data_IF_507629176277
#
_entry.id   IF_507629176277
#
_cell.length_a   1.000
_cell.length_b   1.000
_cell.length_c   1.000
_cell.angle_alpha   90.00
_cell.angle_beta   90.00
_cell.angle_gamma   90.00
#
_symmetry.space_group_name_H-M   'P 1'
#
loop_
_entity.id
_entity.type
_entity.pdbx_description
1 polymer ?
#
# COMPACT_ATOMS: atom_id res chain seq x y z
N UNK A 1 -2.23 15.02 -15.43
CA UNK A 1 -0.33 14.20 -16.21
C UNK A 1 -0.60 12.82 -16.28
N UNK A 2 0.21 12.31 -17.17
CA UNK A 2 -0.08 10.67 -17.16
C UNK A 2 1.16 9.97 -16.53
N UNK A 3 0.64 9.22 -15.34
CA UNK A 3 1.62 8.74 -14.98
C UNK A 3 1.59 6.73 -15.58
N UNK A 4 2.71 6.82 -16.46
CA UNK A 4 2.57 5.19 -16.92
C UNK A 4 2.63 3.93 -15.72
N UNK A 5 1.20 3.67 -15.22
CA UNK A 5 1.08 2.75 -14.07
C UNK A 5 1.06 1.50 -14.77
N UNK A 6 1.61 0.11 -14.79
CA UNK A 6 1.40 -0.96 -15.18
C UNK A 6 0.48 -1.40 -14.25
N UNK A 7 -1.03 -1.54 -14.32
CA UNK A 7 -2.06 -2.83 -13.21
C UNK A 7 -1.71 -4.06 -13.59
N UNK A 8 -1.87 -4.46 -12.83
CA UNK A 8 -2.01 -6.12 -12.60
C UNK A 8 -3.22 -6.47 -11.95
N UNK A 9 -4.65 -6.88 -12.85
CA UNK A 9 -5.31 -7.59 -11.85
C UNK A 9 -4.74 -9.01 -11.54
N UNK A 10 -4.28 -9.19 -10.08
CA UNK A 10 -4.05 -10.27 -9.78
C UNK A 10 -5.28 -10.71 -9.07
N UNK A 11 -5.90 -11.65 -9.93
CA UNK A 11 -7.32 -13.17 -9.87
C UNK A 11 -6.30 -13.53 -8.56
N UNK A 12 -6.36 -13.18 -7.22
CA UNK A 12 -6.15 -14.07 -6.20
C UNK A 12 -7.41 -15.09 -6.14
N UNK A 13 -7.36 -16.23 -7.06
CA UNK A 13 -8.09 -17.21 -7.47
C UNK A 13 -9.41 -16.80 -7.81
N UNK A 14 -9.69 -16.77 -9.10
CA UNK A 14 -10.98 -16.36 -9.96
C UNK A 14 -11.20 -16.87 -10.63
N UNK A 15 -11.91 -18.27 -11.37
CA UNK A 15 -12.54 -18.51 -12.46
C UNK A 15 -13.92 -17.77 -13.29
N UNK A 16 -13.20 -17.44 -14.34
CA UNK A 16 -14.56 -17.08 -15.38
C UNK A 16 -14.42 -18.18 -16.10
N UNK A 17 -14.48 -19.22 -16.16
CA UNK A 17 -16.37 -19.86 -15.97
C UNK A 17 -16.43 -21.28 -16.44
N UNK A 18 -16.86 -21.76 -14.97
CA UNK A 18 -17.02 -23.09 -14.55
C UNK A 18 -15.77 -23.97 -13.66
N UNK A 19 -15.94 -23.16 -12.68
CA UNK A 19 -15.64 -24.58 -11.35
C UNK A 19 -14.33 -24.40 -9.66
N UNK A 20 -14.46 -23.07 -10.01
CA UNK A 20 -13.29 -22.91 -8.99
C UNK A 20 -12.27 -23.19 -8.10
N UNK A 21 -11.65 -22.76 -8.29
CA UNK A 21 -10.18 -22.83 -7.53
C UNK A 21 -9.89 -21.78 -6.32
N UNK A 22 -9.19 -22.45 -5.03
CA UNK A 22 -9.39 -22.17 -3.95
C UNK A 22 -7.88 -21.35 -3.23
N UNK A 23 -7.98 -20.75 -2.96
CA UNK A 23 -6.72 -20.29 -1.68
C UNK A 23 -6.48 -20.73 -0.84
N UNK A 24 -5.10 -20.83 -0.10
CA UNK A 24 -4.97 -21.19 1.07
C UNK A 24 -4.48 -20.07 2.19
N UNK A 25 -5.21 -19.75 3.36
CA UNK A 25 -4.74 -18.81 4.29
C UNK A 25 -4.72 -19.60 5.57
N UNK A 26 -3.50 -19.69 5.96
CA UNK A 26 -3.27 -20.79 7.67
C UNK A 26 -3.41 -19.60 8.41
N UNK A 27 -3.21 -18.80 8.24
CA UNK A 27 -3.19 -17.30 9.32
C UNK A 27 -4.04 -16.18 9.08
N UNK A 28 -5.14 -15.52 9.38
CA UNK A 28 -5.61 -14.48 8.65
C UNK A 28 -4.65 -13.42 8.14
N UNK A 29 -4.70 -12.72 7.28
CA UNK A 29 -3.96 -11.60 7.05
C UNK A 29 -4.62 -10.64 6.40
N UNK A 30 -4.18 -8.99 6.89
CA UNK A 30 -4.52 -7.84 6.46
C UNK A 30 -3.22 -7.63 5.42
N UNK A 31 -3.56 -6.93 4.33
CA UNK A 31 -2.13 -6.14 3.54
C UNK A 31 -2.92 -4.73 3.19
N UNK A 32 -1.67 -3.89 3.45
CA UNK A 32 -2.32 -2.55 3.55
C UNK A 32 -1.81 -1.67 2.16
N UNK A 33 -2.35 -1.13 1.96
CA UNK A 33 -2.17 -0.30 0.58
C UNK A 33 -0.98 0.08 -0.10
N UNK A 34 0.23 0.60 0.86
CA UNK A 34 1.60 0.59 0.52
C UNK A 34 2.36 -0.26 0.73
N UNK A 35 1.96 -1.71 0.88
CA UNK A 35 2.86 -2.87 1.05
C UNK A 35 3.26 -3.60 0.00
N UNK A 36 4.42 -3.38 -0.38
CA UNK A 36 5.41 -4.05 -1.20
C UNK A 36 4.53 -5.57 -1.46
N UNK A 37 3.42 -5.65 -2.35
CA UNK A 37 2.74 -6.93 -2.72
C UNK A 37 3.89 -8.28 -2.60
N UNK A 38 4.49 -8.34 -3.70
CA UNK A 38 5.87 -9.74 -3.25
C UNK A 38 5.82 -9.97 -2.19
N UNK A 39 6.27 -8.92 -0.63
CA UNK A 39 6.77 -9.08 0.52
C UNK A 39 5.61 -9.74 1.50
N UNK A 40 4.57 -10.19 0.79
CA UNK A 40 3.49 -10.32 1.59
C UNK A 40 3.87 -11.51 2.41
N UNK A 41 2.88 -11.74 3.48
CA UNK A 41 3.38 -13.33 4.19
C UNK A 41 3.31 -14.30 3.53
N UNK A 42 3.84 -15.45 3.83
CA UNK A 42 4.48 -16.67 2.83
C UNK A 42 2.59 -17.36 2.62
N UNK A 43 2.33 -17.39 3.49
CA UNK A 43 0.81 -18.50 3.38
C UNK A 43 -0.16 -18.03 2.26
N UNK A 44 0.26 -16.66 1.69
CA UNK A 44 -0.99 -15.96 0.28
C UNK A 44 -0.24 -16.45 -0.79
N UNK A 45 -0.96 -17.22 -1.78
CA UNK A 45 -0.64 -17.72 -2.99
C UNK A 45 -1.33 -17.01 -4.12
N UNK A 46 -0.26 -16.71 -4.69
CA UNK A 46 -0.08 -15.64 -6.20
C UNK A 46 0.67 -16.04 -7.47
N UNK A 47 0.68 -15.01 -8.22
CA UNK A 47 2.00 -14.61 -9.14
C UNK A 47 2.88 -13.76 -8.99
N UNK A 48 3.52 -14.44 -7.90
CA UNK A 48 4.81 -13.17 -7.56
C UNK A 48 5.63 -12.60 -8.39
N UNK A 49 5.70 -13.03 -9.60
CA UNK A 49 6.39 -12.56 -10.57
C UNK A 49 5.83 -11.66 -11.50
N UNK A 50 4.38 -11.20 -11.45
CA UNK A 50 3.45 -10.06 -11.27
C UNK A 50 3.36 -9.11 -10.60
N UNK A 51 3.62 -9.54 -9.56
CA UNK A 51 3.55 -8.57 -7.99
C UNK A 51 4.84 -7.90 -7.52
N UNK A 52 5.76 -7.80 -8.65
CA UNK A 52 6.97 -7.31 -8.47
C UNK A 52 6.87 -5.95 -8.49
N UNK A 53 7.66 -4.94 -7.69
CA UNK A 53 7.17 -3.55 -7.57
C UNK A 53 5.64 -3.14 -7.83
N UNK A 54 4.90 -3.69 -7.12
CA UNK A 54 3.76 -3.72 -7.01
C UNK A 54 2.87 -3.58 -5.44
N UNK A 55 2.28 -2.77 -5.84
CA UNK A 55 1.08 -2.47 -4.26
C UNK A 55 -0.32 -2.62 -4.33
N UNK A 56 -1.33 -2.83 -3.67
CA UNK A 56 -2.39 -2.44 -3.59
C UNK A 56 -3.03 -0.97 -4.31
N UNK A 57 -3.98 -1.76 -5.48
CA UNK A 57 -4.39 -0.53 -5.70
C UNK A 57 -6.23 -0.20 -5.14
N UNK A 58 -5.67 0.27 -3.68
CA UNK A 58 -6.66 0.63 -2.99
C UNK A 58 -6.41 2.22 -2.11
N UNK A 59 -7.81 2.56 -2.13
CA UNK A 59 -7.73 4.25 -1.38
C UNK A 59 -6.34 3.87 -0.41
N UNK A 60 -5.05 5.08 0.09
CA UNK A 60 -4.60 5.26 0.94
C UNK A 60 -4.44 4.83 2.01
N UNK A 61 -3.90 4.48 2.92
CA UNK A 61 -3.85 3.81 4.29
C UNK A 61 -5.33 2.90 4.29
N UNK A 62 -5.82 2.47 3.59
CA UNK A 62 -6.86 1.21 3.77
C UNK A 62 -6.02 -0.01 3.60
N UNK A 63 -6.63 -1.22 3.39
CA UNK A 63 -6.14 -2.86 3.47
C UNK A 63 -7.08 -3.38 3.13
N UNK A 64 -6.82 -4.77 2.60
CA UNK A 64 -7.58 -6.24 2.03
C UNK A 64 -7.41 -6.40 3.09
N UNK A 65 -8.04 -7.66 3.91
CA UNK A 65 -8.27 -8.78 4.51
C UNK A 65 -8.74 -9.96 3.74
N UNK A 66 -7.72 -10.94 4.41
CA UNK A 66 -7.36 -12.27 4.00
C UNK A 66 -8.34 -13.07 5.14
N UNK A 67 -9.67 -13.69 4.96
CA UNK A 67 -9.86 -14.60 6.33
C UNK A 67 -9.68 -16.25 6.29
N UNK A 68 -9.02 -16.88 7.28
CA UNK A 68 -9.13 -18.71 7.26
C UNK A 68 -10.61 -18.69 7.14
N UNK A 69 -10.45 -20.10 6.53
CA UNK A 69 -11.91 -20.57 6.66
C UNK A 69 -12.05 -21.51 8.22
N UNK A 70 -13.30 -21.29 8.73
CA UNK A 70 -13.42 -21.98 10.05
C UNK A 70 -13.80 -23.27 9.61
N UNK A 71 -12.78 -24.15 11.04
CA UNK A 71 -12.38 -25.17 11.10
C UNK A 71 -13.34 -25.96 11.61
N UNK A 72 -14.77 -26.22 10.86
CA UNK A 72 -16.30 -27.35 11.13
C UNK A 72 -16.27 -28.59 10.36
N UNK A 73 -15.09 -28.54 9.37
CA UNK A 73 -15.68 -29.08 8.63
C UNK A 73 -14.42 -30.54 8.34
N UNK A 74 -13.79 -30.66 9.89
CA UNK A 74 -12.23 -31.64 10.03
C UNK A 74 -12.86 -33.12 10.37
N UNK A 75 -13.88 -32.79 11.02
CA UNK A 75 -14.68 -34.35 11.10
C UNK A 75 -14.75 -35.01 10.23
N UNK A 76 -14.74 -34.58 9.08
CA UNK A 76 -14.87 -35.60 7.53
C UNK A 76 -13.70 -36.39 7.06
N UNK A 77 -12.36 -35.45 7.51
CA UNK A 77 -11.27 -35.77 6.91
C UNK A 77 -10.30 -36.61 8.23
N UNK A 78 -10.73 -36.87 9.36
CA UNK A 78 -10.37 -37.44 10.67
C UNK A 78 -10.05 -39.29 10.14
N UNK A 79 -10.21 -39.39 9.20
CA UNK A 79 -10.90 -41.09 9.19
C UNK A 79 -9.46 -41.67 8.31
N UNK A 80 -8.16 -40.92 7.75
CA UNK A 80 -7.15 -41.47 7.23
C UNK A 80 -5.66 -40.85 7.87
N UNK A 81 -6.13 -40.24 9.14
CA UNK A 81 -5.27 -40.28 9.53
C UNK A 81 -4.69 -41.17 11.15
N UNK A 82 -4.96 -42.31 11.03
CA UNK A 82 -4.67 -43.42 12.22
C UNK A 82 -2.97 -43.91 11.57
N UNK A 83 -2.39 -42.90 11.54
CA UNK A 83 -0.80 -43.70 10.94
C UNK A 83 0.05 -42.75 10.81
N UNK A 84 1.04 -43.02 11.76
CA UNK A 84 2.62 -42.77 11.23
C UNK A 84 3.20 -41.40 12.19
N UNK A 85 3.76 -41.29 13.17
CA UNK A 85 4.57 -40.14 13.33
C UNK A 85 5.20 -39.71 12.64
N UNK A 86 5.34 -38.58 12.31
CA UNK A 86 6.45 -37.40 12.06
C UNK A 86 5.80 -35.74 11.90
N UNK A 87 6.53 -35.03 12.66
CA UNK A 87 6.56 -33.88 12.87
C UNK A 87 5.52 -33.05 11.99
N UNK A 88 4.36 -32.55 12.88
CA UNK A 88 3.10 -31.51 12.63
C UNK A 88 3.41 -30.60 11.08
N UNK A 89 4.68 -30.04 10.83
CA UNK A 89 4.57 -29.49 9.52
C UNK A 89 5.17 -29.75 8.46
N UNK A 90 5.96 -30.65 8.86
CA UNK A 90 6.32 -31.74 7.49
C UNK A 90 5.02 -32.65 6.81
N UNK A 91 4.36 -32.77 7.57
CA UNK A 91 3.50 -33.50 6.97
C UNK A 91 2.16 -32.88 6.75
N UNK A 92 1.99 -31.20 6.94
CA UNK A 92 0.97 -30.40 6.24
C UNK A 92 1.70 -30.69 4.80
N UNK A 93 3.25 -29.78 4.87
CA UNK A 93 3.95 -29.49 3.56
C UNK A 93 3.72 -30.73 2.35
N UNK A 94 3.96 -31.70 2.73
CA UNK A 94 3.68 -32.61 1.99
C UNK A 94 1.82 -33.34 1.26
N UNK A 95 1.43 -32.72 2.48
CA UNK A 95 -0.38 -32.87 1.97
C UNK A 95 -0.44 -31.73 0.67
N UNK A 96 -0.12 -30.44 1.19
CA UNK A 96 0.33 -29.60 0.02
C UNK A 96 0.86 -30.00 -1.48
N UNK A 97 1.86 -30.88 -1.37
CA UNK A 97 2.56 -31.23 -2.40
C UNK A 97 1.89 -32.24 -3.24
N UNK A 98 1.26 -33.30 -2.24
CA UNK A 98 0.14 -34.09 -3.13
C UNK A 98 -1.15 -33.77 -3.60
N UNK A 99 -1.75 -32.21 -3.32
CA UNK A 99 -2.05 -32.06 -3.68
C UNK A 99 -2.76 -31.33 -5.07
N UNK A 100 -1.63 -31.48 -6.26
CA UNK A 100 -1.49 -30.94 -7.42
C UNK A 100 -3.17 -31.01 -8.09
N UNK A 101 -3.96 -31.31 -7.40
CA UNK A 101 -5.52 -31.28 -8.07
C UNK A 101 -6.74 -31.42 -7.40
N UNK A 102 -6.54 -31.03 -6.15
CA UNK A 102 -8.08 -30.75 -4.91
C UNK A 102 -7.62 -29.44 -4.68
N UNK A 103 -8.94 -28.70 -4.34
CA UNK A 103 -9.05 -27.69 -3.85
C UNK A 103 -8.78 -27.49 -2.15
N UNK A 104 -7.84 -26.17 -2.41
CA UNK A 104 -6.68 -25.77 -0.96
C UNK A 104 -7.60 -24.68 -0.06
N UNK A 105 -8.27 -25.47 0.79
CA UNK A 105 -8.97 -24.25 1.99
C UNK A 105 -8.78 -22.70 2.57
N UNK A 106 -9.43 -21.86 2.04
CA UNK A 106 -9.00 -20.45 2.34
C UNK A 106 -9.86 -19.37 1.54
N UNK A 107 -10.28 -18.20 2.18
CA UNK A 107 -10.92 -17.19 1.51
C UNK A 107 -10.09 -16.58 -0.18
N UNK A 108 -10.94 -16.34 -1.03
CA UNK A 108 -10.27 -15.88 -2.20
C UNK A 108 -10.74 -14.49 -2.68
N UNK A 109 -9.99 -13.81 -3.47
CA UNK A 109 -10.30 -12.22 -3.29
C UNK A 109 -8.92 -11.85 -4.58
N UNK A 110 -9.99 -11.57 -5.88
CA UNK A 110 -9.55 -10.49 -6.91
C UNK A 110 -8.81 -9.63 -6.01
N UNK A 111 -7.49 -8.95 -6.65
CA UNK A 111 -7.34 -7.65 -6.34
C UNK A 111 -6.64 -7.12 -7.22
N UNK A 112 -6.94 -5.66 -7.41
CA UNK A 112 -5.72 -4.74 -8.41
C UNK A 112 -4.41 -4.41 -8.19
N UNK A 113 -3.73 -4.76 -8.65
CA UNK A 113 -2.01 -3.83 -7.68
C UNK A 113 -1.80 -3.35 -9.12
N UNK A 114 -1.42 -1.77 -8.45
CA UNK A 114 -0.30 -0.93 -9.24
C UNK A 114 1.01 -0.84 -9.10
N UNK A 115 2.17 -0.48 -9.83
CA UNK A 115 3.31 -0.14 -10.03
C UNK A 115 3.49 1.06 -8.67
N UNK A 116 4.42 0.40 -8.26
CA UNK A 116 4.98 2.05 -7.05
C UNK A 116 5.36 2.54 -8.11
N UNK A 117 5.11 4.19 -7.26
CA UNK A 117 6.68 5.22 -8.18
C UNK A 117 7.34 5.73 -8.38
N UNK A 118 8.08 7.27 -7.99
CA UNK A 118 9.11 7.33 -7.14
C UNK A 118 10.59 6.68 -8.27
N UNK A 119 11.52 6.23 -7.54
CA UNK A 119 12.78 5.59 -8.12
C UNK A 119 12.67 4.17 -7.85
N UNK A 120 11.55 4.08 -7.64
CA UNK A 120 11.25 2.24 -7.55
C UNK A 120 12.26 1.08 -6.90
N UNK A 121 11.99 1.87 -5.98
CA UNK A 121 13.15 0.81 -5.20
C UNK A 121 11.88 -0.03 -3.67
N UNK A 122 12.39 -1.06 -3.81
CA UNK A 122 11.58 -2.07 -2.37
C UNK A 122 12.71 -2.41 -1.26
N UNK A 123 12.49 -1.63 -0.46
CA UNK A 123 13.24 -1.81 0.76
C UNK A 123 12.15 -2.79 2.22
N UNK A 124 12.60 -3.65 3.22
CA UNK A 124 11.38 -3.62 3.94
C UNK A 124 10.80 -4.95 4.22
N UNK A 125 9.76 -5.17 4.23
CA UNK A 125 9.37 -6.55 4.48
C UNK A 125 9.50 -7.40 5.40
N UNK A 126 9.76 -8.75 4.10
CA UNK A 126 10.31 -9.76 4.48
C UNK A 126 11.61 -9.78 3.87
N UNK A 127 12.34 -8.76 2.84
CA UNK A 127 13.57 -8.30 2.28
C UNK A 127 13.86 -9.50 1.36
N UNK A 128 12.26 -9.69 0.88
CA UNK A 128 12.71 -11.31 -0.54
C UNK A 128 13.65 -10.18 -1.44
N UNK A 129 12.53 -9.13 -1.92
CA UNK A 129 13.26 -8.04 -3.33
C UNK A 129 13.62 -7.01 -2.74
N UNK A 130 14.61 -6.71 -2.12
CA UNK A 130 14.90 -5.16 -1.32
C UNK A 130 16.08 -5.17 -2.19
N UNK A 131 15.75 -3.80 -3.28
CA UNK A 131 17.08 -3.21 -4.11
C UNK A 131 15.95 -2.27 -4.92
N UNK A 132 16.78 -2.01 -6.19
CA UNK A 132 15.92 -1.51 -7.17
C UNK A 132 15.32 -2.78 -8.18
N UNK A 133 14.49 -2.14 -8.57
CA UNK A 133 13.33 -2.96 -9.60
C UNK A 133 14.44 -2.94 -10.72
N UNK A 134 14.43 -4.38 -11.19
CA UNK A 134 15.09 -4.52 -12.41
C UNK A 134 14.98 -6.31 -12.74
N UNK A 135 15.57 -6.26 -14.14
CA UNK A 135 14.90 -8.08 -14.60
C UNK A 135 15.97 -9.03 -14.31
N UNK A 136 17.44 -8.50 -14.59
CA UNK A 136 17.96 -9.42 -13.65
C UNK A 136 17.96 -9.58 -12.02
N UNK A 137 17.30 -8.95 -11.48
CA UNK A 137 17.52 -8.71 -9.70
C UNK A 137 15.96 -9.88 -9.81
N UNK A 138 15.16 -9.83 -10.88
CA UNK A 138 13.80 -10.41 -10.52
C UNK A 138 14.05 -12.43 -10.31
N UNK A 139 14.78 -12.64 -11.28
CA UNK A 139 15.30 -14.28 -11.03
C UNK A 139 15.72 -14.66 -9.80
N UNK A 140 16.73 -13.90 -9.14
CA UNK A 140 17.36 -14.12 -8.27
C UNK A 140 16.19 -13.88 -6.59
N UNK A 141 15.24 -13.10 -6.94
CA UNK A 141 13.86 -12.71 -6.34
C UNK A 141 13.32 -13.94 -6.70
N UNK A 142 13.02 -14.96 -7.41
CA UNK A 142 11.84 -15.72 -7.62
C UNK A 142 12.53 -17.02 -7.22
N UNK A 143 14.00 -16.98 -7.39
CA UNK A 143 14.61 -17.96 -6.67
C UNK A 143 14.97 -18.28 -5.13
N UNK A 144 15.04 -17.23 -4.63
CA UNK A 144 14.70 -17.23 -2.90
C UNK A 144 13.20 -17.17 -2.71
N UNK A 145 12.33 -16.53 -3.26
CA UNK A 145 10.57 -17.46 -3.08
C UNK A 145 10.47 -18.38 -3.08
N UNK A 146 11.39 -19.31 -3.86
CA UNK A 146 11.10 -20.56 -3.96
C UNK A 146 12.53 -21.48 -3.16
N UNK A 147 13.16 -20.72 -2.29
CA UNK A 147 14.00 -21.51 -1.21
C UNK A 147 13.83 -21.10 -0.24
N UNK A 148 12.63 -19.81 0.41
CA UNK A 148 12.10 -19.42 1.42
C UNK A 148 10.69 -20.23 1.23
N UNK A 149 10.47 -20.59 0.65
CA UNK A 149 8.97 -20.83 0.77
C UNK A 149 7.74 -19.85 0.70
N UNK A 150 7.82 -18.97 -0.08
CA UNK A 150 6.94 -18.12 -0.23
C UNK A 150 5.67 -18.53 -1.43
N UNK A 151 4.28 -18.59 -0.88
CA UNK A 151 3.36 -19.39 -1.84
C UNK A 151 2.87 -18.46 -3.19
N UNK A 152 3.66 -19.52 -4.40
CA UNK A 152 3.55 -18.34 -5.55
C UNK A 152 2.95 -19.25 -6.69
N UNK A 153 1.79 -19.25 -7.28
CA UNK A 153 1.54 -19.28 -8.43
C UNK A 153 1.43 -18.79 -9.77
N UNK A 154 1.96 -19.49 -10.52
CA UNK A 154 2.09 -18.74 -11.55
C UNK A 154 0.48 -18.33 -12.84
N UNK A 155 0.18 -17.27 -12.86
CA UNK A 155 -1.15 -17.04 -13.29
C UNK A 155 -1.02 -16.28 -14.71
N UNK A 156 -0.75 -16.79 -16.12
CA UNK A 156 -0.75 -16.59 -17.42
C UNK A 156 -1.96 -15.31 -18.04
N UNK A 157 -2.53 -15.95 -17.19
CA UNK A 157 -4.17 -15.43 -17.44
C UNK A 157 -5.01 -14.03 -17.07
N UNK A 158 -3.33 -13.83 -16.17
CA UNK A 158 -3.78 -12.41 -15.38
C UNK A 158 -4.26 -11.34 -16.12
N UNK A 159 -5.52 -10.32 -16.48
CA UNK A 159 -5.01 -9.54 -16.95
C UNK A 159 -4.25 -8.03 -16.26
N UNK A 160 -3.70 -7.20 -17.59
CA UNK A 160 -2.69 -6.44 -17.50
C UNK A 160 -3.01 -5.29 -18.05
N UNK A 161 -2.65 -4.50 -17.46
CA UNK A 161 -3.16 -2.88 -18.28
C UNK A 161 -2.59 -1.05 -17.76
N UNK A 162 -3.01 -0.66 -17.65
CA UNK A 162 -2.82 1.07 -17.47
C UNK A 162 -3.91 0.89 -16.61
N UNK A 163 -3.47 2.36 -15.57
CA UNK A 163 -4.69 3.63 -14.88
C UNK A 163 -5.08 4.72 -15.76
N UNK A 164 -5.97 4.92 -15.88
CA UNK A 164 -6.21 5.63 -16.39
C UNK A 164 -7.34 6.51 -17.02
N UNK A 165 -8.17 7.50 -17.82
CA UNK A 165 -9.81 7.82 -17.70
C UNK A 165 -10.05 6.60 -18.63
N UNK A 166 -11.49 5.86 -17.90
CA UNK A 166 -12.19 4.83 -18.75
C UNK A 166 -11.21 3.64 -18.60
N UNK A 167 -10.86 3.40 -17.94
CA UNK A 167 -9.94 1.94 -17.37
C UNK A 167 -10.63 1.09 -16.82
N UNK A 168 -10.72 0.09 -17.16
CA UNK A 168 -11.12 -0.60 -15.85
C UNK A 168 -10.49 -0.98 -14.31
N UNK A 169 -9.08 -0.82 -14.86
CA UNK A 169 -8.19 -0.98 -13.72
C UNK A 169 -7.92 0.44 -12.73
N UNK A 170 -8.60 1.47 -13.29
CA UNK A 170 -8.90 2.55 -12.43
C UNK A 170 -9.52 1.99 -11.09
N UNK A 171 -9.11 3.05 -9.89
CA UNK A 171 -9.90 2.78 -8.79
C UNK A 171 -9.75 4.12 -8.33
N UNK A 172 -11.36 4.30 -8.16
CA UNK A 172 -12.18 5.67 -8.12
C UNK A 172 -12.84 5.89 -6.77
N UNK A 173 -13.00 7.16 -6.38
CA UNK A 173 -13.58 7.14 -4.52
C UNK A 173 -14.05 9.12 -5.04
N UNK A 174 -15.32 8.74 -4.26
CA UNK A 174 -16.22 10.21 -4.21
C UNK A 174 -15.65 11.23 -3.80
N UNK A 175 -15.50 12.31 -3.80
CA UNK A 175 -14.89 13.63 -2.78
C UNK A 175 -15.47 13.38 -1.77
N UNK A 176 -16.46 13.39 -1.19
CA UNK A 176 -17.13 12.96 0.00
C UNK A 176 -15.84 12.20 0.86
N UNK A 177 -15.96 10.46 0.13
CA UNK A 177 -15.17 9.64 1.09
C UNK A 177 -13.31 10.40 1.25
N UNK A 178 -12.99 10.63 0.33
CA UNK A 178 -12.10 11.12 -0.35
C UNK A 178 -11.86 12.09 1.11
N UNK A 179 -12.62 13.43 1.10
CA UNK A 179 -12.41 14.11 2.43
C UNK A 179 -12.98 13.85 3.36
N UNK A 180 -13.94 12.66 3.53
CA UNK A 180 -13.48 12.26 5.17
C UNK A 180 -12.43 11.40 5.52
N UNK A 181 -11.66 11.00 4.44
CA UNK A 181 -10.39 10.28 4.56
C UNK A 181 -9.29 11.18 5.20
N UNK A 182 -8.67 12.15 3.89
CA UNK A 182 -7.58 12.34 3.65
C UNK A 182 -7.81 14.06 4.30
N UNK A 183 -8.90 15.26 3.83
CA UNK A 183 -9.54 16.26 4.02
C UNK A 183 -9.87 16.83 2.98
N UNK A 184 -10.21 17.86 2.59
CA UNK A 184 -11.17 18.28 1.63
C UNK A 184 -9.91 18.55 0.20
N UNK A 185 -10.18 18.36 -0.82
CA UNK A 185 -8.96 18.93 -2.03
C UNK A 185 -9.78 19.82 -2.91
N UNK A 186 -8.82 20.14 -4.05
CA UNK A 186 -9.06 21.61 -5.22
C UNK A 186 -10.41 21.91 -5.59
N UNK A 187 -10.76 23.26 -5.33
CA UNK A 187 -12.33 23.03 -5.76
C UNK A 187 -13.00 22.80 -4.36
N UNK A 188 -12.92 22.02 -2.86
CA UNK A 188 -13.42 21.99 -1.96
C UNK A 188 -14.13 23.01 -1.42
N UNK A 189 -15.16 23.11 -0.53
CA UNK A 189 -15.22 24.30 0.12
C UNK A 189 -15.19 23.89 1.73
N UNK A 190 -14.86 25.01 2.81
CA UNK A 190 -14.75 24.80 4.17
C UNK A 190 -15.67 25.95 4.62
N UNK A 191 -16.46 25.26 5.42
CA UNK A 191 -16.82 26.84 6.18
C UNK A 191 -16.09 27.06 7.16
N UNK A 192 -15.77 28.03 7.65
CA UNK A 192 -14.86 28.70 8.77
C UNK A 192 -15.52 28.83 10.00
N UNK A 193 -15.85 27.68 10.77
CA UNK A 193 -16.29 27.47 12.42
C UNK A 193 -17.82 28.12 12.15
N UNK A 194 -18.31 28.84 12.63
CA UNK A 194 -19.73 28.82 12.66
C UNK A 194 -20.05 30.64 11.60
N UNK A 195 -18.98 30.75 11.22
CA UNK A 195 -19.09 31.93 10.41
C UNK A 195 -20.29 31.66 9.22
N UNK A 196 -20.47 32.60 8.28
CA UNK A 196 -21.00 32.41 6.76
C UNK A 196 -19.66 32.42 5.92
N UNK A 197 -18.80 32.41 6.40
CA UNK A 197 -17.16 32.43 5.43
C UNK A 197 -16.99 31.25 4.76
N UNK A 198 -16.84 31.02 3.75
CA UNK A 198 -16.34 29.66 2.97
C UNK A 198 -14.78 29.57 2.12
N UNK A 199 -14.00 28.87 2.73
CA UNK A 199 -12.81 28.90 2.32
C UNK A 199 -12.49 27.81 1.12
N UNK A 200 -12.06 28.45 -0.30
CA UNK A 200 -12.20 27.33 -1.22
C UNK A 200 -11.00 27.26 -1.08
N UNK A 201 -10.31 25.57 -1.74
CA UNK A 201 -9.23 25.01 -1.55
C UNK A 201 -8.67 25.19 -3.22
N UNK A 202 -7.94 25.86 -3.49
CA UNK A 202 -7.38 26.65 -4.34
C UNK A 202 -6.40 25.29 -5.51
N UNK A 203 -5.67 24.88 -4.75
CA UNK A 203 -4.60 23.89 -4.45
C UNK A 203 -4.60 22.63 -3.97
N UNK A 204 -3.98 21.41 -4.41
CA UNK A 204 -3.80 20.36 -3.77
C UNK A 204 -2.21 20.04 -3.89
N UNK A 205 -0.77 19.61 -3.67
CA UNK A 205 0.48 19.43 -3.42
C UNK A 205 0.14 17.49 -3.32
N UNK A 206 -1.04 16.76 -3.13
CA UNK A 206 -1.23 15.61 -2.95
C UNK A 206 -1.22 14.69 -4.45
N UNK A 207 -0.76 13.43 -4.64
CA UNK A 207 -0.77 12.59 -5.79
C UNK A 207 -1.32 11.58 -5.21
N UNK A 208 -2.99 11.93 -5.98
CA UNK A 208 -4.15 10.87 -5.33
C UNK A 208 -3.78 9.61 -5.43
N UNK A 209 -4.00 8.64 -4.24
CA UNK A 209 -3.84 7.35 -3.63
C UNK A 209 -2.13 7.59 -3.26
N UNK A 210 -1.24 8.48 -2.95
CA UNK A 210 0.05 8.39 -2.67
C UNK A 210 -0.09 9.57 -0.86
N UNK A 211 -1.35 9.45 -0.32
CA UNK A 211 -1.89 10.41 0.51
C UNK A 211 -0.66 9.91 1.88
N UNK A 212 -0.17 10.84 2.45
CA UNK A 212 0.65 10.57 4.02
C UNK A 212 -0.18 10.02 4.77
N UNK A 213 -0.65 8.65 5.30
CA UNK A 213 -1.69 8.56 6.42
C UNK A 213 -0.56 7.80 7.47
N UNK A 214 -0.47 8.22 9.02
CA UNK A 214 -0.24 7.36 9.87
C UNK A 214 -1.54 6.71 10.31
N UNK A 215 -0.87 5.44 10.95
CA UNK A 215 -1.57 4.34 11.71
C UNK A 215 -1.06 2.79 11.83
N UNK A 216 -1.97 1.89 12.47
CA UNK A 216 -1.52 0.60 12.20
C UNK A 216 -2.30 0.13 10.73
N UNK A 217 -1.39 -0.67 9.81
CA UNK A 217 -1.78 -0.83 8.56
C UNK A 217 -1.51 0.45 7.38
N UNK A 218 -1.28 1.20 7.63
CA UNK A 218 -1.25 2.70 7.03
C UNK A 218 -0.14 2.57 6.01
N UNK A 219 -0.07 4.07 5.61
CA UNK A 219 0.93 4.46 4.33
C UNK A 219 2.48 4.64 5.23
N UNK A 220 2.51 4.88 6.47
CA UNK A 220 3.75 5.82 6.85
C UNK A 220 4.35 4.77 7.82
N UNK A 221 4.76 3.94 7.28
CA UNK A 221 5.67 2.64 7.63
C UNK A 221 7.00 2.22 6.72
N UNK A 222 7.82 1.55 7.90
CA UNK A 222 8.78 1.34 7.04
C UNK A 222 8.91 0.57 5.72
N UNK A 223 9.73 1.15 4.89
CA UNK A 223 10.07 0.68 3.32
C UNK A 223 8.69 1.30 2.14
N UNK A 224 7.64 2.16 2.79
CA UNK A 224 6.59 2.38 2.31
C UNK A 224 6.82 3.86 2.37
N UNK A 225 5.81 4.38 2.55
CA UNK A 225 5.72 6.11 2.98
C UNK A 225 6.57 6.48 4.05
N UNK A 226 7.14 5.94 4.89
CA UNK A 226 8.72 6.33 5.48
C UNK A 226 9.72 5.56 4.71
N UNK A 227 10.62 6.30 4.38
CA UNK A 227 11.84 6.03 3.43
C UNK A 227 12.19 5.51 4.25
N UNK A 228 14.00 4.43 3.77
CA UNK A 228 14.01 3.55 4.54
C UNK A 228 16.03 3.68 3.73
N UNK A 229 16.77 3.50 4.88
CA UNK A 229 18.48 3.71 3.91
C UNK A 229 18.64 5.05 3.59
N UNK A 230 17.76 6.34 3.88
CA UNK A 230 18.11 7.29 3.71
C UNK A 230 19.00 8.06 5.27
N UNK A 231 20.45 9.02 5.17
CA UNK A 231 20.82 9.62 6.26
C UNK A 231 19.98 10.68 6.62
N UNK A 232 19.61 10.96 8.39
CA UNK A 232 18.88 11.76 9.35
C UNK A 232 18.89 13.10 8.81
N UNK A 233 20.07 13.55 7.88
CA UNK A 233 20.11 14.73 7.49
C UNK A 233 19.31 15.09 6.29
N UNK A 234 18.68 14.20 5.92
CA UNK A 234 17.89 13.97 4.77
C UNK A 234 16.16 14.00 4.91
N UNK A 235 16.15 13.82 6.65
CA UNK A 235 14.63 13.58 7.04
C UNK A 235 14.24 14.60 7.70
N UNK A 236 12.82 14.58 7.75
CA UNK A 236 12.34 15.43 8.63
C UNK A 236 12.12 15.51 10.04
N UNK A 237 12.11 15.57 10.66
CA UNK A 237 12.18 15.87 12.35
C UNK A 237 10.46 15.56 12.50
N UNK A 238 9.95 16.19 12.20
CA UNK A 238 8.06 16.38 12.28
C UNK A 238 7.87 16.17 10.64
N UNK A 239 6.17 15.73 10.39
CA UNK A 239 5.49 16.25 9.29
C UNK A 239 3.88 16.29 9.83
N UNK A 240 3.43 17.11 9.57
CA UNK A 240 2.11 17.57 9.66
C UNK A 240 1.69 16.67 8.29
N UNK A 241 0.61 16.22 8.53
CA UNK A 241 0.30 15.25 6.94
C UNK A 241 -1.13 16.22 6.38
N UNK A 242 -1.48 15.95 5.61
CA UNK A 242 -2.65 16.68 4.96
C UNK A 242 -3.51 17.46 5.30
N UNK A 243 -2.44 18.67 5.50
CA UNK A 243 -3.07 19.74 5.94
C UNK A 243 -3.71 21.23 5.18
N UNK A 244 -5.18 21.56 5.61
CA UNK A 244 -5.65 22.81 4.69
C UNK A 244 -4.55 24.06 5.51
N UNK A 245 -3.90 23.90 4.55
CA UNK A 245 -3.06 25.19 4.96
C UNK A 245 -4.24 26.72 4.60
N UNK A 246 -4.13 27.87 5.46
CA UNK A 246 -5.19 28.98 5.56
C UNK A 246 -3.69 30.21 5.82
N UNK A 247 -3.71 30.87 4.86
CA UNK A 247 -2.83 31.72 4.73
C UNK A 247 -2.67 33.30 3.75
N UNK A 248 -2.23 34.04 4.17
CA UNK A 248 -2.30 35.56 3.20
C UNK A 248 -1.73 34.85 2.06
N UNK A 249 -0.89 33.88 1.29
CA UNK A 249 0.09 33.49 0.51
C UNK A 249 -1.25 32.57 -0.05
N UNK A 250 -2.26 32.17 0.96
CA UNK A 250 -3.41 31.39 -0.02
C UNK A 250 -4.13 30.30 0.36
N UNK A 251 -4.96 29.81 -0.03
CA UNK A 251 -5.63 28.48 0.44
C UNK A 251 -5.57 27.29 0.05
N UNK A 252 -4.42 26.05 0.34
CA UNK A 252 -4.49 25.06 -0.08
C UNK A 252 -3.97 23.82 0.73
N UNK A 253 -3.98 22.83 -0.11
CA UNK A 253 -3.64 21.43 0.70
C UNK A 253 -2.25 20.57 0.31
N UNK A 254 -1.58 20.52 1.71
CA UNK A 254 -0.07 20.01 1.19
C UNK A 254 0.11 19.46 2.62
N UNK A 255 1.17 18.45 2.67
CA UNK A 255 2.29 18.29 3.98
C UNK A 255 2.85 19.28 4.30
N UNK A 256 3.25 19.60 5.36
CA UNK A 256 4.07 20.14 5.86
C UNK A 256 5.37 19.68 6.81
N UNK A 257 6.72 19.83 5.98
CA UNK A 257 7.86 19.61 7.11
C UNK A 257 8.79 20.55 7.68
N UNK A 258 8.86 20.13 8.90
CA UNK A 258 9.40 20.81 10.09
C UNK A 258 10.44 19.86 10.00
N UNK A 259 11.81 20.66 10.42
CA UNK A 259 13.34 19.98 10.57
C UNK A 259 13.72 21.44 11.38
N UNK A 260 14.93 21.23 12.67
CA UNK A 260 15.34 22.66 13.66
C UNK A 260 14.15 23.22 14.40
N UNK A 261 12.86 22.85 14.66
CA UNK A 261 12.25 23.84 14.70
C UNK A 261 11.07 24.95 13.60
N UNK A 262 11.68 24.30 12.68
CA UNK A 262 11.61 25.59 11.09
C UNK A 262 10.53 24.85 10.15
N UNK A 263 10.01 25.40 9.67
CA UNK A 263 9.26 25.16 8.21
C UNK A 263 9.91 24.98 7.10
N UNK A 264 10.63 23.88 6.86
CA UNK A 264 11.67 23.55 5.80
C UNK A 264 10.85 23.42 4.35
N UNK A 265 9.93 22.65 4.12
CA UNK A 265 8.91 22.80 2.58
C UNK A 265 7.35 23.12 2.99
N UNK A 266 6.95 22.47 2.15
CA UNK A 266 5.61 22.73 2.08
C UNK A 266 5.07 22.20 0.76
N UNK A 267 4.65 20.44 0.61
CA UNK A 267 4.55 20.21 -0.87
C UNK A 267 4.02 19.11 -0.73
N UNK A 268 4.96 18.21 -1.03
CA UNK A 268 4.55 16.31 -0.79
C UNK A 268 5.36 15.93 -0.09
N UNK A 269 5.08 15.16 1.01
CA UNK A 269 6.24 14.09 1.78
C UNK A 269 5.40 13.02 1.37
N UNK A 270 6.87 11.86 2.25
CA UNK A 270 6.47 10.54 1.47
C UNK A 270 7.90 9.91 1.36
N UNK A 271 7.85 9.16 0.56
CA UNK A 271 9.07 7.97 0.48
C UNK A 271 8.96 8.33 -1.48
N UNK A 272 10.92 9.17 -1.47
CA UNK A 272 10.91 9.10 -3.16
C UNK A 272 11.40 7.58 -3.63
N UNK A 273 11.04 6.22 -2.76
CA UNK A 273 11.80 5.25 -3.01
C UNK A 273 10.72 4.85 -3.98
N UNK A 274 9.43 4.99 -3.91
CA UNK A 274 8.32 4.32 -4.01
C UNK A 274 6.71 5.69 -4.59
N UNK A 275 7.20 6.62 -3.97
CA UNK A 275 5.81 7.99 -3.95
C UNK A 275 6.23 8.86 -5.05
N UNK A 276 5.56 9.21 -5.73
CA UNK A 276 5.96 10.51 -7.47
C UNK A 276 5.70 11.92 -6.73
N UNK A 277 6.50 12.59 -6.82
CA UNK A 277 6.41 13.96 -6.51
C UNK A 277 6.78 14.10 -5.20
N UNK A 278 7.21 13.50 -4.17
CA UNK A 278 8.19 13.76 -3.58
C UNK A 278 9.45 14.45 -3.80
N UNK A 279 9.65 15.68 -2.88
CA UNK A 279 10.56 16.85 -3.19
C UNK A 279 11.54 16.27 -2.47
N UNK A 280 12.86 16.22 -3.43
CA UNK A 280 14.53 15.94 -3.03
C UNK A 280 15.11 16.23 -2.23
N UNK A 281 14.91 17.76 -1.24
CA UNK A 281 15.46 18.77 -0.45
C UNK A 281 15.10 18.56 0.71
N UNK A 282 13.80 17.99 1.63
CA UNK A 282 13.72 17.72 2.85
C UNK A 282 12.81 16.88 3.02
N UNK A 283 12.18 16.06 2.56
CA UNK A 283 10.72 16.06 2.68
C UNK A 283 10.65 14.23 3.01
N UNK A 284 11.95 13.76 3.50
CA UNK A 284 12.34 12.12 3.57
C UNK A 284 11.31 11.73 4.89
N UNK A 285 10.22 10.79 5.41
CA UNK A 285 10.11 10.25 6.36
C UNK A 285 10.58 9.25 7.08
N UNK A 286 11.35 9.49 7.69
CA UNK A 286 12.26 8.68 8.42
C UNK A 286 12.67 8.81 9.78
N UNK A 287 11.82 8.23 10.71
CA UNK A 287 11.77 8.87 12.32
C UNK A 287 11.11 10.09 12.77
N UNK A 288 10.62 10.20 11.80
CA UNK A 288 9.78 11.42 11.74
C UNK A 288 8.58 11.59 12.81
N UNK A 289 8.02 12.77 13.89
CA UNK A 289 7.35 12.91 14.38
C UNK A 289 5.84 13.16 13.63
N UNK A 290 4.89 12.63 13.17
CA UNK A 290 3.47 12.58 12.26
C UNK A 290 2.28 13.34 13.43
N UNK A 291 1.79 14.46 12.70
CA UNK A 291 0.82 15.11 13.93
C UNK A 291 0.04 14.99 12.13
N UNK A 292 -1.14 14.54 12.69
CA UNK A 292 -2.38 14.79 11.88
C UNK A 292 -3.33 15.80 12.33
N UNK A 293 -3.71 17.34 11.61
CA UNK A 293 -4.23 18.17 11.84
C UNK A 293 -5.13 18.82 10.31
N UNK A 294 -6.45 18.53 11.18
CA UNK A 294 -7.01 18.95 10.09
C UNK A 294 -7.09 20.47 9.51
N UNK A 295 -6.64 21.13 10.36
CA UNK A 295 -6.53 22.60 9.68
C UNK A 295 -5.25 23.79 10.60
N UNK A 296 -4.64 24.33 9.50
CA UNK A 296 -3.30 24.94 10.00
C UNK A 296 -3.26 26.61 9.98
N UNK A 297 -3.69 27.53 10.55
CA UNK A 297 -3.17 28.75 10.09
C UNK A 297 -2.10 29.50 10.25
N UNK A 298 -1.10 29.68 9.53
CA UNK A 298 0.29 29.83 9.48
C UNK A 298 0.26 31.63 9.26
N UNK A 299 0.56 31.96 10.85
CA UNK A 299 0.48 33.71 10.55
C UNK A 299 2.11 34.15 10.48
N UNK A 300 2.20 35.17 9.31
CA UNK A 300 3.25 35.68 8.74
C UNK A 300 4.40 36.22 10.14
N UNK A 301 5.63 37.10 9.91
CA UNK A 301 6.44 37.34 11.26
C UNK A 301 5.89 38.42 11.39
N UNK A 302 5.02 39.10 10.62
CA UNK A 302 4.46 40.15 11.01
C UNK A 302 3.13 40.12 11.94
N UNK A 303 3.43 39.66 13.07
CA UNK A 303 1.67 39.34 13.91
C UNK A 303 1.31 41.20 14.46
N UNK A 304 0.23 41.22 13.58
CA UNK A 304 -0.53 42.42 14.11
C UNK A 304 -1.56 41.64 15.09
N UNK A 305 -1.28 41.89 16.58
CA UNK A 305 -2.34 42.06 17.48
C UNK A 305 -3.88 42.58 17.48
#
# INVERSE_FOLDING_TARGET
MLTLVGVVELVVASEQAGGAAIMHVGIAAEVGSHYHFIEVNPYLFFDRRKAYGMRLNIPAGTAIRFEVFSISSWSKIGAVMTGQNNTKASTILKYFQSVHSQKLPGDAKVVNLVSIGGKKVIRGGNAIADGQLGIVQLDMVLEDIKARGFGNIDQPDASEGVTGDNSVFTSEISRENYANLYGPTTGDKLRLGDTELYAEIERDFAVYGDECIFGGGKVLRDGMGQASGYPSSSCLDMVITNAVIIDYTGIYKADIGIKGGIIVDIGKAGNPDIMDGVNSTYNYLFKCKIMDFTYISIQGPDGCE
#
